data_IF_362226200421
#
_entry.id   IF_362226200421
#
_cell.length_a   1.000
_cell.length_b   1.000
_cell.length_c   1.000
_cell.angle_alpha   90.00
_cell.angle_beta   90.00
_cell.angle_gamma   90.00
#
_symmetry.space_group_name_H-M   'P 1'
#
loop_
_entity.id
_entity.type
_entity.pdbx_description
1 polymer ?
#
# COMPACT_ATOMS: atom_id res chain seq x y z
N UNK A 1 -2.64 -17.60 -9.15
CA UNK A 1 -2.52 -16.19 -10.33
C UNK A 1 -4.05 -15.52 -10.42
N UNK A 2 -4.28 -14.74 -10.50
CA UNK A 2 -5.19 -13.74 -11.26
C UNK A 2 -4.40 -12.79 -11.78
N UNK A 3 -5.06 -13.02 -13.16
CA UNK A 3 -4.54 -12.45 -14.23
C UNK A 3 -5.46 -12.20 -15.42
N UNK A 4 -5.60 -10.34 -15.03
CA UNK A 4 -6.82 -9.80 -15.73
C UNK A 4 -6.23 -9.54 -17.61
N UNK A 5 -7.16 -8.01 -17.58
CA UNK A 5 -6.28 -7.40 -18.23
C UNK A 5 -7.37 -5.76 -18.31
N UNK A 6 -6.27 -4.83 -18.77
CA UNK A 6 -7.27 -3.02 -18.57
C UNK A 6 -8.17 -2.92 -18.72
N UNK A 7 -8.57 -3.89 -19.61
CA UNK A 7 -10.83 -4.06 -20.46
C UNK A 7 -11.41 -5.14 -19.60
N UNK A 8 -10.55 -5.57 -18.93
CA UNK A 8 -11.56 -6.66 -18.12
C UNK A 8 -10.24 -7.57 -17.08
N UNK A 9 -10.82 -6.69 -15.72
CA UNK A 9 -10.06 -6.29 -14.69
C UNK A 9 -10.40 -7.88 -14.08
N UNK A 10 -9.98 -8.55 -12.86
CA UNK A 10 -10.57 -9.59 -12.52
C UNK A 10 -11.00 -8.96 -11.33
N UNK A 11 -12.02 -9.50 -10.86
CA UNK A 11 -12.76 -8.91 -9.73
C UNK A 11 -12.77 -9.41 -8.57
N UNK A 12 -12.79 -8.85 -7.53
CA UNK A 12 -12.91 -9.79 -6.12
C UNK A 12 -13.53 -8.87 -5.15
N UNK A 13 -14.79 -9.31 -5.11
CA UNK A 13 -16.17 -8.04 -4.04
C UNK A 13 -16.99 -9.09 -3.49
N UNK A 14 -17.49 -8.44 -2.62
CA UNK A 14 -18.67 -8.97 -1.43
C UNK A 14 -19.95 -9.58 -2.47
N UNK A 15 -20.71 -10.34 -2.36
CA UNK A 15 -21.91 -10.93 -3.13
C UNK A 15 -23.16 -10.14 -2.91
N UNK A 16 -23.57 -9.17 -2.11
CA UNK A 16 -24.70 -7.76 -1.62
C UNK A 16 -24.25 -6.33 -2.10
N UNK A 17 -24.85 -6.89 -3.66
CA UNK A 17 -24.95 -5.60 -4.62
C UNK A 17 -25.81 -4.72 -4.40
N UNK A 18 -26.91 -4.88 -3.79
CA UNK A 18 -27.74 -3.57 -3.40
C UNK A 18 -27.30 -2.52 -2.72
N UNK A 19 -27.89 -1.48 -3.20
CA UNK A 19 -27.38 -0.07 -3.21
C UNK A 19 -27.21 0.33 -2.22
N UNK A 20 -27.62 -0.25 -0.75
CA UNK A 20 -27.20 0.42 0.33
C UNK A 20 -25.86 -0.41 0.98
N UNK A 21 -25.25 -1.67 0.32
CA UNK A 21 -24.46 -2.21 0.61
C UNK A 21 -23.40 -2.46 -0.74
N UNK A 22 -23.64 -2.33 -1.46
CA UNK A 22 -22.71 -2.23 -2.70
C UNK A 22 -21.44 -1.59 -2.77
N UNK A 23 -21.17 -0.18 -1.90
CA UNK A 23 -20.13 0.24 -1.57
C UNK A 23 -19.82 0.27 0.13
N UNK A 24 -20.07 -0.47 0.46
CA UNK A 24 -19.65 -0.35 2.27
C UNK A 24 -18.86 -1.60 2.28
N UNK A 25 -17.66 -0.88 3.01
CA UNK A 25 -15.94 -2.13 3.51
C UNK A 25 -16.56 -3.49 4.28
N UNK A 26 -15.98 -4.14 4.17
CA UNK A 26 -15.76 -5.47 4.89
C UNK A 26 -16.92 -6.11 5.12
N UNK A 27 -17.33 -6.34 4.02
CA UNK A 27 -18.08 -7.20 3.54
C UNK A 27 -18.12 -8.56 3.27
N UNK A 28 -16.41 -9.08 2.90
CA UNK A 28 -15.93 -10.44 3.29
C UNK A 28 -14.61 -10.36 3.69
N UNK A 29 -14.16 -11.18 4.10
CA UNK A 29 -12.92 -11.22 4.51
C UNK A 29 -12.87 -12.69 5.28
N UNK A 30 -11.57 -13.23 5.74
CA UNK A 30 -11.44 -14.33 6.72
C UNK A 30 -12.06 -14.10 8.26
N UNK A 31 -13.03 -15.24 8.60
CA UNK A 31 -12.80 -15.15 9.82
C UNK A 31 -12.51 -16.70 10.66
N UNK A 32 -11.21 -16.63 11.65
CA UNK A 32 -11.20 -17.08 13.02
C UNK A 32 -11.90 -17.18 13.85
N UNK A 33 -12.44 -18.61 13.86
CA UNK A 33 -12.56 -18.97 15.72
C UNK A 33 -11.67 -19.57 16.34
N UNK A 34 -11.21 -18.61 17.14
CA UNK A 34 -10.51 -18.89 18.35
C UNK A 34 -11.52 -19.18 19.69
N UNK A 35 -11.00 -20.44 20.10
CA UNK A 35 -11.53 -21.17 21.56
C UNK A 35 -10.76 -21.11 22.45
N UNK A 36 -10.82 -20.34 23.30
CA UNK A 36 -9.70 -20.19 24.90
C UNK A 36 -10.85 -21.00 25.91
N UNK A 37 -10.08 -20.93 26.87
CA UNK A 37 -11.00 -21.30 28.62
C UNK A 37 -10.16 -20.27 28.95
N UNK A 38 -10.90 -19.42 29.13
CA UNK A 38 -10.86 -18.12 30.01
C UNK A 38 -11.60 -18.54 31.42
N UNK A 39 -10.96 -18.57 32.70
CA UNK A 39 -11.03 -18.99 33.68
C UNK A 39 -12.08 -20.37 33.66
N UNK A 40 -11.49 -21.24 32.80
CA UNK A 40 -12.14 -22.92 32.81
C UNK A 40 -13.33 -22.85 32.01
N UNK A 41 -13.92 -21.38 31.81
CA UNK A 41 -15.15 -21.91 30.69
C UNK A 41 -14.67 -21.31 29.27
N UNK A 42 -15.34 -22.52 28.26
CA UNK A 42 -15.25 -22.70 26.69
C UNK A 42 -15.43 -20.99 26.12
N UNK A 43 -14.61 -20.16 25.98
CA UNK A 43 -14.80 -18.60 24.89
C UNK A 43 -14.60 -19.05 23.91
N UNK A 44 -15.36 -18.73 22.72
CA UNK A 44 -15.12 -18.92 21.12
C UNK A 44 -15.35 -16.75 21.26
N UNK A 45 -14.65 -16.47 20.21
CA UNK A 45 -14.19 -15.08 19.92
C UNK A 45 -13.36 -15.70 18.53
N UNK A 46 -14.75 -14.60 17.10
CA UNK A 46 -14.40 -14.94 16.08
C UNK A 46 -13.31 -13.79 15.90
N UNK A 47 -11.96 -13.61 15.32
CA UNK A 47 -11.15 -12.60 14.53
C UNK A 47 -11.78 -13.01 13.33
N UNK A 48 -12.04 -11.38 12.61
CA UNK A 48 -12.42 -10.91 11.27
C UNK A 48 -10.85 -10.42 11.06
N UNK A 49 -9.95 -10.91 10.41
CA UNK A 49 -8.58 -10.85 9.60
C UNK A 49 -9.05 -11.20 8.46
N UNK A 50 -8.16 -10.12 7.30
CA UNK A 50 -8.10 -10.43 6.08
C UNK A 50 -8.67 -10.27 4.65
N UNK A 51 -8.83 -10.18 4.02
CA UNK A 51 -9.36 -11.34 2.58
C UNK A 51 -8.52 -11.62 2.14
N UNK A 52 -7.44 -11.82 1.41
CA UNK A 52 -6.37 -12.49 0.70
C UNK A 52 -5.82 -12.44 1.42
N UNK A 53 -5.40 -13.77 2.43
CA UNK A 53 -4.08 -14.07 2.98
C UNK A 53 -3.20 -15.01 2.25
N UNK A 54 -1.46 -14.68 2.25
CA UNK A 54 -0.88 -15.11 2.04
C UNK A 54 0.30 -15.43 2.93
N UNK A 55 0.45 -16.49 3.66
CA UNK A 55 1.16 -16.89 4.30
C UNK A 55 2.16 -17.83 4.23
N UNK A 56 3.53 -17.51 3.85
CA UNK A 56 4.77 -17.96 3.43
C UNK A 56 4.48 -18.49 1.66
N UNK A 57 3.79 -17.56 1.06
CA UNK A 57 3.71 -17.87 -0.17
C UNK A 57 4.54 -18.09 -1.17
N UNK A 58 4.90 -18.57 -2.18
CA UNK A 58 5.24 -18.57 -3.41
C UNK A 58 4.85 -18.45 -4.99
N UNK A 59 5.30 -17.55 -5.44
CA UNK A 59 5.09 -16.87 -6.71
C UNK A 59 3.60 -16.43 -6.60
N UNK A 60 2.83 -15.76 -5.70
CA UNK A 60 1.57 -15.70 -6.26
C UNK A 60 1.43 -14.34 -7.00
N UNK A 61 0.44 -13.72 -7.83
CA UNK A 61 0.51 -12.92 -9.12
C UNK A 61 -0.71 -12.57 -8.97
N UNK A 62 -0.94 -11.44 -8.42
CA UNK A 62 -2.50 -10.48 -8.69
C UNK A 62 -1.92 -9.65 -9.61
N UNK A 63 -2.69 -9.25 -11.32
CA UNK A 63 -2.21 -8.67 -12.35
C UNK A 63 -3.87 -7.82 -12.86
N UNK A 64 -3.64 -6.68 -12.84
CA UNK A 64 -5.01 -6.35 -13.50
C UNK A 64 -6.22 -6.50 -12.62
N UNK A 65 -5.89 -6.75 -11.10
CA UNK A 65 -7.30 -6.80 -10.23
C UNK A 65 -7.76 -5.68 -9.76
N UNK A 66 -8.94 -5.73 -9.51
CA UNK A 66 -10.11 -4.96 -8.87
C UNK A 66 -10.89 -5.29 -7.66
N UNK A 67 -9.81 -5.17 -6.70
CA UNK A 67 -10.26 -5.97 -4.61
C UNK A 67 -11.13 -4.77 -3.83
N UNK A 68 -11.94 -5.00 -4.04
CA UNK A 68 -12.55 -3.82 -2.98
C UNK A 68 -13.77 -4.82 -2.50
N UNK A 69 -13.61 -4.11 -1.01
CA UNK A 69 -15.14 -3.98 -0.13
C UNK A 69 -14.36 -5.07 1.07
N UNK A 70 -13.09 -5.65 1.25
CA UNK A 70 -12.58 -6.58 2.43
C UNK A 70 -12.33 -5.82 3.59
N UNK A 71 -12.30 -7.03 4.45
CA UNK A 71 -12.14 -6.39 6.02
C UNK A 71 -10.56 -6.21 5.40
N UNK A 72 -9.64 -6.99 5.48
CA UNK A 72 -8.22 -6.60 4.65
C UNK A 72 -8.17 -6.66 3.43
N UNK A 73 -7.23 -5.49 2.52
CA UNK A 73 -7.75 -6.64 0.87
C UNK A 73 -6.37 -7.51 0.50
N UNK A 74 -5.35 -7.27 0.77
CA UNK A 74 -3.87 -8.61 1.14
C UNK A 74 -3.39 -7.73 1.92
N UNK A 75 -3.18 -9.41 2.70
CA UNK A 75 -1.68 -10.05 3.52
C UNK A 75 -0.93 -10.64 3.14
N UNK A 76 -0.01 -10.03 3.03
CA UNK A 76 1.50 -11.03 2.47
C UNK A 76 2.05 -11.28 4.39
N UNK A 77 2.21 -12.66 4.18
CA UNK A 77 3.06 -13.21 5.90
C UNK A 77 4.59 -13.77 5.32
N UNK A 78 5.13 -13.25 5.41
CA UNK A 78 6.55 -13.71 4.71
C UNK A 78 6.39 -14.68 3.42
N UNK A 79 7.54 -15.48 2.92
CA UNK A 79 7.87 -15.77 1.60
C UNK A 79 8.25 -16.95 1.77
N UNK A 80 7.58 -17.82 0.74
CA UNK A 80 8.21 -19.80 1.15
C UNK A 80 9.49 -19.54 0.29
N UNK A 81 10.40 -20.55 1.11
CA UNK A 81 11.34 -21.11 0.73
C UNK A 81 11.46 -21.13 -0.97
N UNK A 82 12.62 -20.92 -1.56
CA UNK A 82 12.87 -20.86 -3.02
C UNK A 82 12.18 -20.13 -3.82
N UNK A 83 10.94 -18.98 -3.27
CA UNK A 83 10.38 -17.99 -4.14
C UNK A 83 11.12 -16.84 -4.44
N UNK A 84 10.88 -16.61 -5.65
CA UNK A 84 11.28 -15.39 -6.07
C UNK A 84 10.54 -14.11 -5.43
N UNK A 85 9.24 -14.34 -5.16
CA UNK A 85 8.44 -13.36 -4.54
C UNK A 85 7.18 -14.50 -3.15
N UNK A 86 7.20 -13.12 -2.70
CA UNK A 86 5.36 -13.91 -1.87
C UNK A 86 4.24 -13.37 -3.14
N UNK A 87 4.27 -12.73 -3.21
CA UNK A 87 3.08 -11.12 -4.19
C UNK A 87 4.29 -10.78 -5.31
N UNK A 88 3.65 -10.76 -6.30
CA UNK A 88 3.51 -9.96 -7.54
C UNK A 88 2.51 -9.08 -7.32
N UNK A 89 1.80 -7.83 -7.40
CA UNK A 89 1.14 -6.92 -7.50
C UNK A 89 0.99 -6.09 -8.58
N UNK A 90 0.52 -5.95 -9.69
CA UNK A 90 0.81 -5.06 -10.91
C UNK A 90 -0.67 -4.79 -11.35
N UNK A 91 -0.30 -3.67 -11.78
CA UNK A 91 -1.71 -2.97 -12.88
C UNK A 91 -3.20 -3.04 -12.03
N UNK A 92 -3.20 -2.82 -10.49
CA UNK A 92 -3.99 -3.66 -10.10
C UNK A 92 -4.77 -2.10 -8.71
N UNK A 93 -6.02 -2.37 -8.01
CA UNK A 93 -6.84 -1.66 -7.33
C UNK A 93 -7.25 -2.32 -6.48
N UNK A 94 -7.03 -1.62 -5.00
CA UNK A 94 -7.29 -2.71 -3.66
C UNK A 94 -7.81 -0.97 -3.21
N UNK A 95 -9.23 -1.10 -3.15
CA UNK A 95 -9.98 0.32 -2.74
C UNK A 95 -10.75 0.06 -1.61
N UNK A 96 -11.08 1.03 -0.94
CA UNK A 96 -12.24 0.71 0.21
C UNK A 96 -12.43 -0.62 1.11
N UNK A 97 -11.36 -0.95 1.82
CA UNK A 97 -10.98 -1.60 2.71
C UNK A 97 -11.74 -1.02 4.36
N UNK A 98 -12.42 -2.01 4.91
CA UNK A 98 -12.54 -1.99 6.50
C UNK A 98 -11.04 -1.66 7.20
N UNK A 99 -10.21 -2.17 7.38
CA UNK A 99 -8.93 -1.94 7.54
C UNK A 99 -7.66 -1.24 7.21
N UNK A 100 -7.22 -2.23 6.27
CA UNK A 100 -5.73 -2.23 5.35
C UNK A 100 -6.18 -2.94 4.26
N UNK A 101 -5.46 -1.88 3.31
CA UNK A 101 -5.75 -2.20 2.02
C UNK A 101 -4.17 -3.10 1.45
N UNK A 102 -3.08 -2.94 1.78
CA UNK A 102 -1.97 -3.78 1.62
C UNK A 102 -1.28 -3.96 2.46
N UNK A 103 -1.63 -4.97 3.34
CA UNK A 103 -0.40 -5.66 4.67
C UNK A 103 0.28 -6.63 4.45
N UNK A 104 1.85 -5.84 4.31
CA UNK A 104 2.92 -6.65 4.41
C UNK A 104 3.62 -7.00 6.08
N UNK A 105 3.96 -8.17 6.32
CA UNK A 105 4.87 -8.35 7.66
C UNK A 105 5.74 -9.38 7.11
N UNK A 106 7.29 -8.69 7.24
CA UNK A 106 7.95 -9.39 6.57
C UNK A 106 8.20 -10.28 5.42
N UNK A 107 7.09 -9.31 4.49
CA UNK A 107 6.75 -10.23 3.32
C UNK A 107 7.57 -9.98 1.82
N UNK A 108 7.55 -10.80 0.92
CA UNK A 108 8.26 -10.56 -0.33
C UNK A 108 7.34 -10.15 -1.42
N UNK A 109 7.39 -8.90 -1.52
CA UNK A 109 6.57 -7.91 -2.63
C UNK A 109 7.21 -7.39 -3.87
N UNK A 110 6.77 -7.84 -4.93
CA UNK A 110 7.10 -6.85 -6.34
C UNK A 110 5.97 -6.32 -6.79
N UNK A 111 5.70 -4.88 -6.98
CA UNK A 111 4.98 -4.31 -7.43
C UNK A 111 4.96 -3.13 -8.60
N UNK A 112 4.04 -2.91 -9.85
CA UNK A 112 4.04 -1.88 -10.16
C UNK A 112 2.66 -1.41 -10.91
N UNK A 113 2.75 -0.13 -10.79
CA UNK A 113 0.99 0.44 -11.50
C UNK A 113 0.14 0.14 -10.33
N UNK A 114 0.17 0.31 -9.27
CA UNK A 114 -1.05 0.01 -8.03
C UNK A 114 -1.43 0.79 -7.70
N UNK A 115 -2.99 1.14 -7.40
CA UNK A 115 -3.74 2.14 -6.96
C UNK A 115 -4.00 1.23 -5.45
N UNK A 116 -4.24 2.03 -4.51
CA UNK A 116 -4.48 1.08 -3.17
C UNK A 116 -5.27 2.65 -2.30
N UNK A 117 -6.49 2.96 -1.68
CA UNK A 117 -7.41 4.00 -1.66
C UNK A 117 -8.29 3.33 -1.00
N UNK A 118 -8.35 4.13 0.22
CA UNK A 118 -9.94 4.61 1.03
C UNK A 118 -10.10 3.48 1.67
N UNK A 119 -8.58 3.05 2.75
CA UNK A 119 -9.08 1.89 3.44
C UNK A 119 -9.33 2.54 5.16
N UNK A 120 -9.84 1.76 5.88
CA UNK A 120 -10.45 2.85 7.12
C UNK A 120 -9.12 2.90 8.56
N UNK A 121 -8.40 2.47 7.94
CA UNK A 121 -6.71 2.12 8.84
C UNK A 121 -5.84 2.56 7.90
N UNK A 122 -5.13 1.94 7.03
CA UNK A 122 -3.74 2.03 6.38
C UNK A 122 -4.14 1.88 4.42
N UNK A 123 -3.72 2.38 3.79
CA UNK A 123 -3.76 1.77 2.94
C UNK A 123 -2.51 0.74 2.28
N UNK A 124 -1.40 1.17 2.61
CA UNK A 124 -0.17 0.41 2.57
C UNK A 124 0.26 0.38 4.33
N UNK A 125 0.52 -1.07 5.03
CA UNK A 125 0.98 -1.13 5.91
C UNK A 125 1.97 -2.13 5.90
N UNK A 126 3.33 -1.89 5.73
CA UNK A 126 4.71 -2.32 5.85
C UNK A 126 5.61 -2.42 6.86
N UNK A 127 5.21 -3.60 7.87
CA UNK A 127 5.66 -3.95 9.07
C UNK A 127 7.06 -5.17 9.01
N UNK A 128 7.40 -5.28 10.12
CA UNK A 128 8.51 -6.25 10.22
C UNK A 128 9.21 -6.33 8.87
N UNK A 129 10.04 -5.36 8.21
CA UNK A 129 10.75 -5.02 7.33
C UNK A 129 10.18 -6.11 6.87
N UNK A 130 11.02 -6.72 5.47
CA UNK A 130 10.47 -7.38 4.07
C UNK A 130 11.63 -6.82 2.90
N UNK A 131 11.03 -7.93 1.67
CA UNK A 131 12.00 -7.51 0.74
C UNK A 131 10.93 -6.56 -0.39
N UNK A 132 10.84 -5.09 0.14
CA UNK A 132 9.58 -4.54 -0.95
C UNK A 132 9.97 -4.00 -2.39
N UNK A 133 9.84 -4.19 -3.28
CA UNK A 133 9.62 -3.59 -4.66
C UNK A 133 8.56 -2.97 -4.84
N UNK A 134 8.05 -1.46 -4.88
CA UNK A 134 7.01 -0.88 -5.24
C UNK A 134 7.51 0.58 -5.77
N UNK A 135 6.58 0.08 -7.19
CA UNK A 135 6.84 1.17 -8.33
C UNK A 135 5.48 1.98 -8.45
N UNK A 136 5.43 3.14 -9.30
CA UNK A 136 4.52 4.03 -9.83
C UNK A 136 3.71 3.40 -9.05
N UNK A 137 3.53 3.84 -7.68
CA UNK A 137 2.31 3.28 -7.17
C UNK A 137 1.57 4.43 -6.34
N UNK A 138 0.34 4.62 -6.02
CA UNK A 138 -0.24 5.23 -5.44
C UNK A 138 -1.34 4.99 -4.39
N UNK A 139 -1.13 5.42 -2.84
CA UNK A 139 -1.42 5.36 -1.63
C UNK A 139 -2.33 6.47 -1.16
N UNK A 140 -3.66 6.77 -1.90
CA UNK A 140 -4.85 7.75 -1.60
C UNK A 140 -5.43 7.69 -0.68
N UNK A 141 -5.95 7.71 0.59
CA UNK A 141 -6.45 7.71 1.36
C UNK A 141 -7.63 9.21 1.44
N UNK A 142 -8.60 9.33 1.24
CA UNK A 142 -9.62 10.75 0.94
C UNK A 142 -10.90 9.87 1.86
N UNK A 143 -10.88 8.84 1.93
CA UNK A 143 -12.30 8.18 2.71
C UNK A 143 -12.81 9.23 3.98
N UNK A 144 -14.26 9.16 3.87
CA UNK A 144 -14.83 9.98 4.59
C UNK A 144 -15.95 8.78 5.21
N UNK A 145 -15.78 7.61 4.95
CA UNK A 145 -16.26 6.39 5.75
C UNK A 145 -16.20 6.62 7.38
N UNK A 146 -17.13 6.40 8.05
CA UNK A 146 -16.90 7.06 9.56
C UNK A 146 -17.74 8.70 9.60
N UNK A 147 -18.17 8.83 10.67
CA UNK A 147 -18.50 10.63 10.86
C UNK A 147 -17.62 10.85 11.94
N UNK A 148 -16.15 10.78 11.67
CA UNK A 148 -15.17 11.18 12.21
C UNK A 148 -13.58 11.29 11.42
N UNK A 149 -12.64 11.72 11.91
CA UNK A 149 -11.30 12.23 11.54
C UNK A 149 -10.66 10.77 12.10
N UNK A 150 -10.00 10.55 10.40
CA UNK A 150 -9.19 8.92 9.97
C UNK A 150 -8.22 9.49 11.41
N UNK A 151 -7.64 8.07 11.94
CA UNK A 151 -6.81 7.90 13.09
C UNK A 151 -5.29 7.83 13.12
N UNK A 152 -5.46 6.75 11.30
CA UNK A 152 -4.02 5.72 11.26
C UNK A 152 -3.75 6.88 9.84
N UNK A 153 -2.38 6.02 9.31
CA UNK A 153 -2.01 7.11 8.59
C UNK A 153 -2.49 6.53 7.36
N UNK A 154 -2.64 7.15 6.03
CA UNK A 154 -2.28 6.40 4.88
C UNK A 154 -1.35 5.37 4.35
N UNK A 155 0.09 5.24 4.81
CA UNK A 155 1.15 4.49 4.72
C UNK A 155 1.86 4.24 6.34
N UNK A 156 2.24 3.30 6.71
CA UNK A 156 2.90 2.90 7.80
C UNK A 156 4.11 1.95 7.18
N UNK A 157 5.39 2.49 7.73
CA UNK A 157 6.56 1.68 7.55
C UNK A 157 7.19 1.34 9.15
N UNK A 158 7.36 0.11 9.50
CA UNK A 158 8.25 -0.56 10.58
C UNK A 158 8.76 -1.28 10.06
N UNK A 159 9.82 -1.53 11.04
CA UNK A 159 11.43 -2.81 11.01
C UNK A 159 11.27 -3.41 12.43
N UNK A 160 10.16 -3.43 13.37
CA UNK A 160 10.67 -3.95 14.52
C UNK A 160 9.23 -3.87 15.55
N UNK A 161 9.32 -4.67 16.73
CA UNK A 161 8.79 -5.06 17.49
C UNK A 161 9.01 -5.24 19.16
N UNK A 162 8.36 -5.16 19.62
CA UNK A 162 8.72 -6.10 21.38
C UNK A 162 8.11 -7.19 21.47
N UNK A 163 8.91 -7.86 21.98
CA UNK A 163 8.30 -9.49 22.06
C UNK A 163 7.76 -9.43 23.61
N UNK A 164 6.50 -10.22 23.71
CA UNK A 164 6.09 -10.50 24.86
C UNK A 164 7.19 -10.58 26.25
N UNK A 165 8.15 -10.95 25.78
CA UNK A 165 9.11 -10.84 27.19
C UNK A 165 9.80 -9.55 27.49
N UNK A 166 9.82 -8.56 26.78
CA UNK A 166 9.80 -7.21 26.15
C UNK A 166 11.45 -6.77 25.37
N UNK A 167 11.82 -8.14 24.82
CA UNK A 167 13.02 -8.08 23.88
C UNK A 167 12.58 -7.37 22.91
N UNK A 168 13.52 -6.34 22.56
CA UNK A 168 12.97 -5.88 20.84
C UNK A 168 13.77 -6.96 19.83
N UNK A 169 12.85 -7.10 18.86
CA UNK A 169 13.10 -7.78 18.11
C UNK A 169 13.05 -6.83 16.45
N UNK A 170 14.21 -6.65 16.18
CA UNK A 170 14.43 -5.71 14.78
C UNK A 170 14.39 -6.93 13.18
N UNK A 171 14.16 -6.32 12.57
CA UNK A 171 13.34 -7.36 11.14
C UNK A 171 13.86 -6.00 10.04
N UNK A 172 15.17 -5.64 9.85
CA UNK A 172 15.11 -4.66 9.01
C UNK A 172 14.32 -4.53 7.58
N UNK A 173 14.09 -3.81 6.78
CA UNK A 173 13.64 -3.75 5.15
C UNK A 173 15.29 -4.71 4.62
N UNK A 174 15.00 -5.54 3.26
CA UNK A 174 16.14 -6.15 2.26
C UNK A 174 16.72 -5.03 2.20
N UNK A 175 18.31 -5.03 1.36
CA UNK A 175 19.04 -3.56 1.24
C UNK A 175 18.42 -3.33 -0.37
N UNK A 176 17.58 -4.22 -1.38
CA UNK A 176 16.96 -3.63 -2.60
C UNK A 176 15.89 -2.71 -2.36
N UNK A 177 15.01 -3.42 -0.98
CA UNK A 177 13.80 -2.82 -0.83
C UNK A 177 13.81 -0.83 -1.25
N UNK A 178 12.49 -0.99 -1.98
CA UNK A 178 12.50 0.88 -2.55
C UNK A 178 10.86 1.22 -3.08
N UNK A 179 10.93 1.91 -2.58
CA UNK A 179 9.62 2.52 -3.10
C UNK A 179 9.97 3.68 -4.17
N UNK A 180 9.41 3.76 -5.00
CA UNK A 180 9.93 4.68 -6.22
C UNK A 180 9.05 4.90 -7.37
N UNK A 181 8.30 6.48 -7.04
CA UNK A 181 7.46 7.10 -8.34
C UNK A 181 6.52 7.13 -7.34
N UNK A 182 6.87 6.68 -6.34
CA UNK A 182 5.08 6.27 -5.25
C UNK A 182 4.63 7.49 -5.10
N UNK A 183 2.92 7.78 -4.69
CA UNK A 183 2.32 9.49 -4.19
C UNK A 183 1.58 8.47 -2.97
N UNK A 184 1.88 8.75 -1.50
CA UNK A 184 1.03 8.99 -0.27
C UNK A 184 0.69 10.19 0.04
N UNK A 185 -0.37 9.97 -0.54
CA UNK A 185 -1.36 10.97 0.38
C UNK A 185 -2.78 10.90 0.79
N UNK A 186 -3.10 11.63 1.74
CA UNK A 186 -4.73 11.58 2.48
C UNK A 186 -5.00 13.16 2.76
N UNK A 187 -7.03 12.77 3.31
CA UNK A 187 -7.61 14.34 3.37
C UNK A 187 -7.42 14.85 5.49
N UNK A 188 -6.25 14.15 5.75
CA UNK A 188 -5.43 14.71 7.12
C UNK A 188 -4.30 15.32 7.20
N UNK A 189 -3.24 15.34 6.07
CA UNK A 189 -2.14 15.92 5.55
C UNK A 189 -2.15 17.64 6.47
N UNK A 190 -3.48 18.56 6.01
CA UNK A 190 -3.22 19.66 6.84
C UNK A 190 -3.78 19.60 8.79
N UNK A 191 -4.12 19.00 9.50
CA UNK A 191 -4.19 18.60 10.47
C UNK A 191 -2.80 18.67 11.12
N UNK A 192 -2.72 19.53 11.82
CA UNK A 192 -2.01 19.61 13.12
C UNK A 192 -1.50 18.22 13.73
N UNK A 193 -0.15 17.73 13.93
CA UNK A 193 0.42 16.68 14.21
C UNK A 193 -0.16 14.85 13.72
N UNK A 194 -1.00 15.59 12.54
CA UNK A 194 -1.04 14.05 11.89
C UNK A 194 -0.08 13.83 10.77
N UNK A 195 0.47 12.54 10.57
CA UNK A 195 1.30 12.64 9.52
C UNK A 195 0.60 11.14 8.69
N UNK A 196 0.30 11.08 7.33
CA UNK A 196 -0.27 10.47 6.55
C UNK A 196 0.75 9.52 5.97
N UNK A 197 2.29 9.64 6.06
CA UNK A 197 3.10 9.00 5.86
C UNK A 197 4.13 8.93 7.17
N UNK A 198 3.47 7.60 7.74
CA UNK A 198 5.00 7.29 9.35
C UNK A 198 5.94 6.14 8.70
N UNK A 199 6.89 6.55 9.35
CA UNK A 199 8.36 5.66 9.32
C UNK A 199 9.02 5.60 10.67
N UNK A 200 8.78 4.40 11.05
CA UNK A 200 8.95 3.89 12.49
C UNK A 200 10.06 2.76 12.50
N UNK A 201 11.22 3.26 12.31
CA UNK A 201 12.34 1.99 12.23
C UNK A 201 13.65 2.28 13.26
N UNK A 202 14.05 1.53 14.01
CA UNK A 202 14.81 0.92 15.24
C UNK A 202 16.04 1.52 14.62
N UNK A 203 16.66 1.61 13.97
CA UNK A 203 17.83 2.84 14.23
C UNK A 203 18.01 2.71 12.10
N UNK A 204 17.80 3.74 12.15
CA UNK A 204 17.36 4.43 10.75
C UNK A 204 18.72 4.67 9.81
N UNK A 205 20.06 4.50 10.93
CA UNK A 205 21.17 4.61 10.09
C UNK A 205 22.00 3.28 9.33
N UNK A 206 20.72 2.06 9.49
CA UNK A 206 21.08 0.58 9.00
C UNK A 206 20.71 0.86 7.62
N UNK A 207 20.18 1.82 7.10
CA UNK A 207 19.71 2.03 5.69
C UNK A 207 20.66 3.23 5.01
N UNK A 208 21.83 2.66 4.04
CA UNK A 208 22.39 3.31 3.82
C UNK A 208 21.55 4.07 2.31
N UNK A 209 20.93 3.55 1.72
CA UNK A 209 20.35 3.98 0.42
C UNK A 209 19.08 4.26 0.77
N UNK A 210 17.93 5.68 0.68
CA UNK A 210 16.58 5.78 0.77
C UNK A 210 15.83 4.52 0.33
N UNK A 211 14.98 4.10 1.54
CA UNK A 211 13.46 3.51 0.98
C UNK A 211 12.56 4.26 -0.23
N UNK A 212 12.79 5.07 0.25
CA UNK A 212 11.58 6.36 -1.04
C UNK A 212 12.65 6.94 -1.80
N UNK A 213 11.86 6.97 -3.42
CA UNK A 213 13.00 7.31 -4.34
C UNK A 213 12.10 8.19 -5.27
N UNK A 214 11.99 9.22 -5.99
CA UNK A 214 11.78 10.22 -6.19
C UNK A 214 10.25 10.37 -5.99
N UNK A 215 9.50 9.92 -4.76
CA UNK A 215 8.36 9.72 -4.44
C UNK A 215 7.46 11.20 -4.15
N UNK A 216 6.08 11.23 -3.41
CA UNK A 216 5.70 12.32 -3.19
C UNK A 216 4.62 11.84 -1.57
N UNK A 217 5.28 12.29 -0.19
CA UNK A 217 4.91 11.72 0.71
C UNK A 217 4.35 13.46 1.70
N UNK A 218 3.79 12.67 2.48
CA UNK A 218 3.36 14.00 3.73
C UNK A 218 3.06 13.34 4.80
N UNK A 219 4.11 13.99 5.82
CA UNK A 219 4.24 13.63 7.16
C UNK A 219 4.61 15.06 7.66
N UNK A 220 4.23 15.09 9.24
CA UNK A 220 4.37 16.14 10.40
C UNK A 220 5.39 15.50 11.53
N UNK A 221 5.93 14.31 11.26
CA UNK A 221 6.74 14.23 12.28
C UNK A 221 7.42 14.93 12.87
N UNK A 222 8.23 14.73 14.44
CA UNK A 222 8.82 15.89 14.97
C UNK A 222 10.39 15.07 14.59
N UNK A 223 10.93 13.91 14.88
CA UNK A 223 11.19 12.87 14.60
C UNK A 223 11.09 12.17 13.18
N UNK A 224 11.52 12.71 12.20
CA UNK A 224 11.50 12.10 10.52
C UNK A 224 12.70 11.73 10.59
N UNK A 225 12.82 10.21 9.98
CA UNK A 225 14.37 10.14 9.22
C UNK A 225 14.60 10.41 7.93
N UNK A 226 14.82 11.34 7.89
CA UNK A 226 15.38 12.29 6.62
C UNK A 226 16.51 11.00 5.65
N UNK A 227 17.05 10.31 5.86
CA UNK A 227 17.78 9.51 5.04
C UNK A 227 17.14 8.15 4.35
N UNK A 228 15.68 8.31 4.45
CA UNK A 228 14.80 7.22 3.86
C UNK A 228 14.27 7.97 3.13
N UNK A 229 14.70 9.24 2.67
CA UNK A 229 13.96 9.80 1.08
C UNK A 229 15.26 10.62 0.70
N UNK A 230 15.01 10.35 -1.14
CA UNK A 230 15.91 11.08 -1.71
C UNK A 230 15.66 12.85 -1.82
N UNK A 231 16.49 13.29 -2.54
CA UNK A 231 16.30 14.59 -2.86
C UNK A 231 15.25 14.78 -4.13
N UNK A 232 14.64 13.57 -4.99
CA UNK A 232 13.71 13.88 -5.92
C UNK A 232 12.15 14.14 -4.92
N UNK A 233 12.24 13.30 -4.19
CA UNK A 233 11.19 12.82 -3.20
C UNK A 233 10.22 14.42 -3.01
N UNK A 234 8.92 14.67 -3.70
CA UNK A 234 8.74 15.84 -2.81
C UNK A 234 7.69 15.43 -1.56
N UNK A 235 7.88 16.39 -0.59
CA UNK A 235 7.55 16.45 0.63
C UNK A 235 6.52 17.29 0.60
N UNK A 236 5.46 17.06 1.59
CA UNK A 236 4.56 18.24 2.01
C UNK A 236 4.00 18.78 0.63
N UNK A 237 4.41 18.54 -0.17
CA UNK A 237 3.47 18.89 -1.66
C UNK A 237 1.91 18.49 -1.83
N UNK A 238 0.90 19.17 -1.81
CA UNK A 238 -0.12 18.34 -2.34
C UNK A 238 -0.46 17.88 -3.56
N UNK A 239 -0.59 16.74 -3.84
CA UNK A 239 -1.18 16.22 -5.41
C UNK A 239 -2.01 16.56 -5.94
N UNK A 240 -1.92 17.50 -6.94
CA UNK A 240 -3.32 18.04 -7.52
C UNK A 240 -4.32 16.72 -8.44
N UNK A 241 -4.51 16.36 -7.87
CA UNK A 241 -5.41 14.70 -8.17
C UNK A 241 -6.74 15.77 -8.48
N UNK A 242 -7.08 15.37 -9.94
CA UNK A 242 -8.20 16.12 -10.97
C UNK A 242 -9.76 15.16 -9.84
N UNK A 243 -9.97 14.31 -9.29
CA UNK A 243 -11.01 14.58 -8.04
C UNK A 243 -10.92 13.54 -7.45
N UNK A 244 -10.26 13.68 -6.03
CA UNK A 244 -10.38 12.49 -5.30
C UNK A 244 -11.55 11.69 -4.65
N UNK A 245 -12.63 12.26 -4.56
CA UNK A 245 -13.86 11.93 -4.52
C UNK A 245 -14.87 11.21 -5.48
N UNK A 246 -14.47 11.30 -6.52
CA UNK A 246 -14.69 10.45 -7.45
C UNK A 246 -13.21 9.16 -7.84
N UNK A 247 -12.81 9.43 -7.22
CA UNK A 247 -11.51 8.36 -7.32
C UNK A 247 -10.49 8.21 -8.14
N UNK A 248 -11.07 9.89 -8.78
CA UNK A 248 -9.62 10.17 -10.52
C UNK A 248 -8.44 10.60 -9.57
N UNK A 249 -7.49 9.75 -9.00
CA UNK A 249 -6.05 10.05 -8.28
C UNK A 249 -5.02 10.74 -9.83
N UNK A 250 -5.71 11.20 -10.80
CA UNK A 250 -4.65 11.20 -12.13
C UNK A 250 -4.37 13.06 -11.82
N UNK A 251 -3.27 13.37 -11.94
CA UNK A 251 -2.81 14.27 -11.81
C UNK A 251 -2.93 15.53 -12.52
N UNK A 252 -3.20 16.76 -12.09
CA UNK A 252 -3.51 17.95 -13.10
C UNK A 252 -2.50 18.84 -13.32
N UNK A 253 -1.24 18.64 -13.62
CA UNK A 253 -0.08 19.78 -13.28
C UNK A 253 0.90 18.75 -14.01
N UNK A 254 1.85 20.27 -14.52
CA UNK A 254 2.63 19.92 -15.73
C UNK A 254 4.36 19.89 -14.38
N UNK A 255 4.01 20.81 -13.61
CA UNK A 255 5.11 20.96 -12.32
C UNK A 255 6.16 19.72 -12.91
N UNK A 256 7.23 20.02 -12.75
CA UNK A 256 8.59 19.14 -12.37
C UNK A 256 9.23 18.13 -10.92
N UNK A 257 8.36 18.45 -9.88
CA UNK A 257 8.02 17.97 -8.63
C UNK A 257 7.31 16.69 -8.97
N UNK A 258 6.39 16.29 -9.88
CA UNK A 258 5.74 15.49 -9.83
C UNK A 258 6.16 14.54 -11.02
N UNK A 259 7.25 14.37 -11.91
CA UNK A 259 7.79 13.75 -12.80
C UNK A 259 8.68 12.96 -11.59
N UNK A 260 8.43 11.59 -12.16
CA UNK A 260 9.62 10.56 -11.63
C UNK A 260 10.76 10.12 -12.53
N UNK A 261 11.66 8.93 -12.26
CA UNK A 261 12.55 8.54 -12.74
C UNK A 261 12.36 6.99 -13.29
N UNK A 262 13.14 6.73 -13.97
CA UNK A 262 13.17 5.09 -14.56
C UNK A 262 12.68 4.48 -13.34
N UNK A 263 11.99 3.48 -13.73
CA UNK A 263 11.69 2.81 -12.99
C UNK A 263 12.18 0.68 -13.30
N UNK A 264 13.29 1.03 -14.44
CA UNK A 264 13.82 -0.08 -14.95
C UNK A 264 15.45 -0.16 -14.78
N UNK A 265 16.17 -0.69 -13.75
CA UNK A 265 15.50 -1.43 -13.08
C UNK A 265 14.74 -1.58 -12.12
N UNK A 266 14.13 -2.34 -11.55
CA UNK A 266 14.07 -4.02 -11.51
C UNK A 266 13.49 -4.32 -13.12
N UNK A 267 11.92 -3.72 -12.79
CA UNK A 267 11.40 -3.88 -13.71
C UNK A 267 11.59 -3.63 -14.93
N UNK A 268 11.24 -4.69 -15.85
CA UNK A 268 11.79 -3.77 -17.61
C UNK A 268 10.46 -2.68 -18.30
N UNK A 269 11.13 -1.89 -19.07
CA UNK A 269 10.80 -0.86 -19.33
C UNK A 269 9.49 -1.36 -20.70
N UNK A 270 9.24 -2.19 -20.80
CA UNK A 270 7.67 -2.67 -21.13
C UNK A 270 6.75 -3.10 -19.89
N UNK A 271 7.07 -3.75 -19.32
CA UNK A 271 6.02 -3.78 -18.04
C UNK A 271 6.15 -2.29 -16.99
N UNK A 272 6.66 -0.97 -17.03
CA UNK A 272 6.39 0.01 -17.11
C UNK A 272 6.27 1.15 -17.96
N UNK A 273 6.24 0.57 -19.45
CA UNK A 273 5.51 1.55 -20.82
C UNK A 273 4.17 1.87 -20.64
N UNK A 274 3.46 1.44 -19.39
CA UNK A 274 1.93 2.04 -20.13
C UNK A 274 1.70 2.16 -18.14
N UNK A 275 0.62 3.17 -17.63
CA UNK A 275 -0.03 3.29 -16.35
C UNK A 275 -1.24 2.20 -16.45
N UNK A 276 -1.44 2.54 -15.10
CA UNK A 276 -2.88 1.59 -14.76
C UNK A 276 -4.21 1.47 -15.86
N UNK A 277 -4.40 3.29 -16.11
CA UNK A 277 -5.34 3.35 -17.02
C UNK A 277 -5.27 2.57 -18.99
N UNK A 278 -4.17 1.94 -18.57
CA UNK A 278 -3.79 1.62 -19.85
C UNK A 278 -2.88 2.48 -21.01
N UNK A 279 -3.03 3.95 -20.39
CA UNK A 279 -2.16 4.90 -21.25
C UNK A 279 -0.26 4.57 -21.34
N UNK A 280 -0.23 5.06 -22.71
CA UNK A 280 1.60 5.01 -22.38
C UNK A 280 2.04 5.82 -21.72
N UNK A 281 3.48 5.38 -21.40
CA UNK A 281 4.02 6.53 -19.78
C UNK A 281 5.51 6.39 -20.53
N UNK A 282 6.25 7.63 -20.64
CA UNK A 282 7.70 7.56 -20.27
C UNK A 282 8.62 6.62 -19.22
N UNK A 283 8.89 5.58 -19.77
CA UNK A 283 9.93 4.94 -19.10
C UNK A 283 11.22 5.31 -18.50
N UNK A 284 11.34 6.92 -19.05
CA UNK A 284 12.20 7.33 -18.56
C UNK A 284 11.87 8.59 -17.43
N UNK A 285 11.26 9.42 -17.30
CA UNK A 285 10.51 10.28 -16.99
C UNK A 285 9.08 10.48 -16.28
N UNK A 286 8.43 9.09 -16.03
CA UNK A 286 6.94 8.70 -15.74
C UNK A 286 6.61 9.91 -15.00
N UNK A 287 5.42 10.04 -14.91
CA UNK A 287 4.38 10.85 -13.80
C UNK A 287 4.87 10.09 -12.63
N UNK A 288 5.10 10.41 -11.31
CA UNK A 288 4.76 9.47 -10.09
C UNK A 288 3.34 9.28 -9.51
N UNK A 289 3.02 8.03 -8.99
CA UNK A 289 1.61 7.54 -9.27
C UNK A 289 1.77 6.38 -9.94
N UNK A 290 0.50 5.62 -10.25
CA UNK A 290 -0.17 4.73 -11.00
C UNK A 290 -0.50 5.39 -12.24
N UNK A 291 -0.87 6.45 -12.51
CA UNK A 291 -1.61 6.88 -13.61
C UNK A 291 -0.30 8.21 -14.19
N UNK A 292 -0.48 8.45 -15.78
CA UNK A 292 -0.40 9.39 -15.98
C UNK A 292 -1.07 10.00 -15.94
N UNK A 293 -0.54 11.28 -16.05
CA UNK A 293 -1.08 13.14 -15.65
C UNK A 293 -2.10 13.60 -17.27
N UNK A 294 -2.93 14.09 -16.31
CA UNK A 294 -3.87 14.72 -17.60
C UNK A 294 -3.36 16.05 -18.00
N UNK A 295 -3.69 16.33 -19.08
CA UNK A 295 -3.17 17.55 -20.27
C UNK A 295 -4.16 18.65 -19.76
#
# INVERSE_FOLDING_TARGET
VADGSVGAPIQFRGDRIEDNYADTPGQWGLAFEITDTLSGSLVNFSAFRGGIWLDRAVNCVLDHVDLRQATVGVWVDSVGTDADYALRLTNSVLSNMQSIGLLSQSGHIEGYNNLISNCGQACGYFALGGNIQMHLSTFANFSTQGSGLRQFPTVYVNDWYEAANGSVQVRPFAADAEFRNCIVAGNNASLNEFSEFIVDLWDPSMYPSPLWTASAVQHQMEMFPDNILDDQTSVNSEPPFVNVFDEDFRLETSASSWTGISSSPPFSAFEVGTDLAGEPRSTFTPTKGCYERVN
#
